data_IF_207679514946
#
_entry.id   IF_207679514946
#
_cell.length_a   1.000
_cell.length_b   1.000
_cell.length_c   1.000
_cell.angle_alpha   90.00
_cell.angle_beta   90.00
_cell.angle_gamma   90.00
#
_symmetry.space_group_name_H-M   'P 1'
#
loop_
_entity.id
_entity.type
_entity.pdbx_description
1 polymer ?
#
# COMPACT_ATOMS: atom_id res chain seq x y z
N UNK A 1 -9.73 -13.30 -2.79
CA UNK A 1 -9.05 -13.74 -4.27
C UNK A 1 -7.87 -14.03 -4.30
N UNK A 2 -6.99 -13.86 -3.54
CA UNK A 2 -5.36 -14.12 -3.78
C UNK A 2 -5.49 -15.51 -2.93
N UNK A 3 -6.41 -16.22 -1.80
CA UNK A 3 -6.36 -17.16 -1.08
C UNK A 3 -6.86 -18.59 -2.25
N UNK A 4 -7.86 -17.97 -2.89
CA UNK A 4 -8.33 -18.84 -3.91
C UNK A 4 -7.41 -19.50 -5.05
N UNK A 5 -6.77 -18.19 -5.78
CA UNK A 5 -5.83 -18.57 -6.59
C UNK A 5 -4.84 -19.31 -6.36
N UNK A 6 -4.21 -19.26 -5.29
CA UNK A 6 -3.63 -19.99 -4.20
C UNK A 6 -3.88 -22.11 -4.16
N UNK A 7 -5.00 -22.09 -3.63
CA UNK A 7 -5.88 -23.22 -3.64
C UNK A 7 -6.01 -23.99 -4.49
N UNK A 8 -6.77 -23.36 -5.90
CA UNK A 8 -6.84 -24.32 -7.06
C UNK A 8 -6.29 -23.36 -8.31
N UNK A 9 -4.74 -22.64 -8.29
CA UNK A 9 -4.08 -22.69 -9.59
C UNK A 9 -5.04 -21.59 -10.25
N UNK A 10 -6.03 -20.88 -9.82
CA UNK A 10 -6.74 -20.13 -10.63
C UNK A 10 -5.97 -19.23 -11.16
N UNK A 11 -6.06 -18.05 -12.42
CA UNK A 11 -5.47 -16.63 -12.67
C UNK A 11 -6.62 -15.64 -12.66
N UNK A 12 -7.30 -15.49 -11.72
CA UNK A 12 -8.02 -14.64 -11.29
C UNK A 12 -7.10 -12.92 -11.42
N UNK A 13 -8.18 -12.03 -11.73
CA UNK A 13 -7.61 -10.91 -11.60
C UNK A 13 -8.81 -9.83 -10.92
N UNK A 14 -8.16 -8.95 -10.27
CA UNK A 14 -8.75 -7.83 -9.32
C UNK A 14 -8.63 -6.25 -9.53
N UNK A 15 -8.91 -5.52 -9.60
CA UNK A 15 -8.99 -4.13 -9.63
C UNK A 15 -9.23 -3.27 -7.57
N UNK A 16 -8.43 -3.01 -7.12
CA UNK A 16 -9.19 -2.78 -5.90
C UNK A 16 -9.09 -0.80 -6.16
N UNK A 17 -10.28 -0.23 -5.54
CA UNK A 17 -9.91 1.09 -5.43
C UNK A 17 -10.60 1.25 -3.92
N UNK A 18 -9.19 2.60 -3.57
CA UNK A 18 -9.31 2.87 -2.12
C UNK A 18 -9.59 4.34 -2.36
N UNK A 19 -10.65 5.05 -1.65
CA UNK A 19 -10.66 6.67 -1.34
C UNK A 19 -9.79 7.61 -0.71
N UNK A 20 -9.13 6.34 0.65
CA UNK A 20 -8.78 7.36 1.57
C UNK A 20 -7.15 7.68 1.16
N UNK A 21 -6.58 8.50 1.94
CA UNK A 21 -5.42 9.21 1.76
C UNK A 21 -4.05 8.12 2.43
N UNK A 22 -4.80 7.00 2.93
CA UNK A 22 -4.14 6.10 3.67
C UNK A 22 -4.03 4.65 2.65
N UNK A 23 -4.14 4.99 1.35
CA UNK A 23 -4.08 3.78 0.46
C UNK A 23 -2.94 2.93 0.27
N UNK A 24 -2.09 4.01 0.17
CA UNK A 24 -0.85 3.17 -0.17
C UNK A 24 -0.29 2.87 1.14
N UNK A 25 -0.54 3.63 2.47
CA UNK A 25 0.95 3.29 3.73
C UNK A 25 -0.06 1.72 4.12
N UNK A 26 -1.48 1.42 4.01
CA UNK A 26 -2.32 0.80 4.64
C UNK A 26 -3.04 -0.60 4.02
N UNK A 27 -3.87 -0.15 2.95
CA UNK A 27 -4.80 -0.75 2.27
C UNK A 27 -3.74 -1.71 1.18
N UNK A 28 -2.59 -1.02 0.57
CA UNK A 28 -1.67 -1.36 -0.79
C UNK A 28 -0.56 -2.49 -0.12
N UNK A 29 0.14 -1.47 1.38
CA UNK A 29 1.00 -2.36 1.95
C UNK A 29 0.63 -3.63 2.55
N UNK A 30 -0.88 -4.06 3.02
CA UNK A 30 -1.83 -5.32 3.44
C UNK A 30 -1.98 -6.18 2.44
N UNK A 31 -1.83 -5.59 0.82
CA UNK A 31 -1.63 -6.81 0.19
C UNK A 31 -0.75 -7.42 -0.51
N UNK A 32 0.55 -6.36 -0.37
CA UNK A 32 1.78 -6.79 -0.38
C UNK A 32 1.92 -7.62 0.64
N UNK A 33 1.99 -7.37 2.05
CA UNK A 33 2.15 -8.82 2.69
C UNK A 33 1.55 -9.93 2.73
N UNK A 34 0.36 -9.78 2.10
CA UNK A 34 -0.35 -11.00 1.53
C UNK A 34 -0.09 -11.26 0.76
N UNK A 35 0.36 -11.19 -0.37
CA UNK A 35 1.06 -11.58 -1.47
C UNK A 35 2.49 -12.20 -0.81
N UNK A 36 3.46 -10.96 -0.09
CA UNK A 36 4.77 -11.92 -0.04
C UNK A 36 5.40 -12.52 1.73
N UNK A 37 3.81 -13.03 2.00
CA UNK A 37 4.04 -13.08 3.51
C UNK A 37 4.04 -12.47 4.69
N UNK A 38 4.36 -12.31 5.47
CA UNK A 38 4.47 -11.59 6.93
C UNK A 38 4.27 -12.25 7.83
N UNK A 39 5.37 -11.41 8.68
CA UNK A 39 5.64 -11.73 10.36
C UNK A 39 4.07 -11.53 11.43
N UNK A 40 3.20 -12.70 11.44
CA UNK A 40 2.13 -12.35 12.59
C UNK A 40 2.71 -12.16 13.83
N UNK A 41 2.39 -11.44 14.58
CA UNK A 41 2.48 -11.28 16.02
C UNK A 41 0.93 -11.49 17.11
N UNK A 42 0.73 -12.23 17.58
CA UNK A 42 -0.34 -12.34 18.33
C UNK A 42 -0.47 -13.20 19.26
N UNK A 43 -1.36 -13.00 20.26
CA UNK A 43 -1.89 -14.03 21.80
C UNK A 43 -2.64 -15.11 21.47
N UNK A 44 -2.22 -15.70 21.59
CA UNK A 44 -2.54 -17.05 21.77
C UNK A 44 -3.29 -17.61 23.12
N UNK A 45 -4.56 -17.70 23.71
CA UNK A 45 -5.21 -18.04 24.58
C UNK A 45 -5.11 -19.53 24.84
N UNK A 46 -4.97 -20.43 25.99
CA UNK A 46 -5.21 -21.46 26.34
C UNK A 46 -6.09 -21.95 27.46
N UNK A 47 -7.27 -22.17 27.99
CA UNK A 47 -7.81 -22.18 29.27
C UNK A 47 -7.18 -23.69 29.69
N UNK A 48 -6.83 -23.15 30.51
CA UNK A 48 -6.10 -24.46 31.92
C UNK A 48 -7.06 -24.92 33.04
N UNK A 49 -8.12 -23.79 33.22
CA UNK A 49 -9.18 -24.66 34.11
C UNK A 49 -10.54 -23.61 34.03
N UNK A 50 -11.67 -24.20 33.21
CA UNK A 50 -12.94 -23.63 33.51
C UNK A 50 -13.78 -24.48 34.64
N UNK A 51 -14.13 -24.19 35.49
CA UNK A 51 -15.67 -24.62 36.40
C UNK A 51 -16.19 -23.52 37.37
N UNK A 52 -17.67 -23.94 37.18
CA UNK A 52 -18.55 -23.23 37.93
C UNK A 52 -18.48 -23.71 39.50
N UNK A 53 -18.29 -22.16 39.83
CA UNK A 53 -18.16 -21.98 41.25
C UNK A 53 -19.83 -22.19 41.82
N UNK A 54 -20.58 -23.34 42.48
CA UNK A 54 -21.64 -23.34 43.09
C UNK A 54 -20.99 -22.93 44.83
N UNK A 55 -22.23 -22.90 45.72
CA UNK A 55 -22.07 -22.44 47.18
C UNK A 55 -21.46 -23.48 47.69
N UNK A 56 -21.62 -24.68 47.33
CA UNK A 56 -20.62 -26.02 48.37
C UNK A 56 -19.38 -25.64 47.34
N UNK A 57 -18.79 -25.51 46.06
CA UNK A 57 -17.52 -25.35 46.09
C UNK A 57 -16.74 -24.05 46.50
N UNK A 58 -18.04 -22.71 47.03
CA UNK A 58 -17.32 -21.65 47.61
C UNK A 58 -16.71 -22.17 48.94
N UNK A 59 -17.26 -22.83 49.40
CA UNK A 59 -16.67 -23.63 50.86
C UNK A 59 -15.87 -24.44 50.36
N UNK A 60 -15.40 -24.71 49.62
CA UNK A 60 -13.74 -25.03 49.57
C UNK A 60 -12.90 -24.12 48.80
N UNK A 61 -12.94 -23.03 48.98
CA UNK A 61 -12.40 -21.97 48.48
C UNK A 61 -10.97 -21.68 48.46
N UNK A 62 -10.51 -22.54 49.98
CA UNK A 62 -8.55 -22.89 49.55
C UNK A 62 -8.47 -24.26 49.36
N UNK A 63 -9.59 -24.97 48.46
CA UNK A 63 -8.80 -26.27 47.80
C UNK A 63 -8.90 -25.30 46.23
N UNK A 64 -9.47 -24.74 45.90
CA UNK A 64 -9.25 -23.79 44.81
C UNK A 64 -8.38 -22.77 44.79
N UNK A 65 -7.74 -22.43 45.48
CA UNK A 65 -6.88 -21.13 45.69
C UNK A 65 -5.61 -22.05 45.67
N UNK A 66 -5.21 -23.58 46.11
CA UNK A 66 -4.49 -24.25 46.35
C UNK A 66 -4.39 -24.67 45.17
N UNK A 67 -5.52 -25.16 44.33
CA UNK A 67 -5.18 -25.27 43.10
C UNK A 67 -4.91 -24.30 41.80
N UNK A 68 -5.40 -23.35 41.69
CA UNK A 68 -4.63 -22.19 41.04
C UNK A 68 -3.70 -21.75 41.31
N UNK A 69 -2.76 -21.57 42.51
CA UNK A 69 -1.44 -21.63 43.10
C UNK A 69 -0.58 -23.04 42.39
N UNK A 70 -1.22 -24.44 42.00
CA UNK A 70 -0.46 -25.31 41.79
C UNK A 70 -0.34 -25.20 40.42
N UNK A 71 -1.26 -24.58 39.87
CA UNK A 71 -1.13 -24.45 38.23
C UNK A 71 -0.23 -23.57 37.96
N UNK A 72 -0.18 -22.24 38.57
CA UNK A 72 0.90 -21.05 38.85
C UNK A 72 2.16 -21.48 38.49
N UNK A 73 2.43 -22.22 39.98
CA UNK A 73 4.13 -23.32 40.00
C UNK A 73 3.90 -24.08 38.95
N UNK A 74 3.43 -24.76 38.71
CA UNK A 74 3.37 -25.75 37.04
C UNK A 74 3.97 -25.42 36.08
N UNK A 75 2.98 -23.79 35.91
CA UNK A 75 3.62 -23.22 34.42
C UNK A 75 4.53 -22.02 34.74
N UNK A 76 5.34 -22.02 35.76
CA UNK A 76 6.44 -21.18 36.33
C UNK A 76 6.19 -19.83 36.69
N UNK A 77 4.93 -19.36 36.96
CA UNK A 77 4.54 -17.95 37.28
C UNK A 77 4.64 -17.76 38.80
N UNK A 78 5.16 -18.81 40.06
CA UNK A 78 4.97 -18.73 40.99
C UNK A 78 6.28 -19.44 41.28
N UNK A 79 6.97 -19.32 42.52
CA UNK A 79 8.11 -19.99 42.84
C UNK A 79 7.03 -20.73 44.56
N UNK A 80 7.52 -21.81 44.79
CA UNK A 80 7.32 -23.11 45.79
C UNK A 80 7.71 -22.13 47.15
N UNK A 81 6.40 -21.62 47.61
CA UNK A 81 6.75 -20.65 48.72
C UNK A 81 6.93 -21.77 49.92
N UNK A 82 7.24 -22.84 50.46
CA UNK A 82 7.39 -23.41 51.55
C UNK A 82 7.35 -22.29 52.91
N UNK A 83 5.93 -22.40 53.45
CA UNK A 83 5.45 -21.92 54.77
C UNK A 83 4.91 -20.91 55.01
N UNK A 84 3.87 -20.46 55.73
CA UNK A 84 3.39 -19.29 56.79
C UNK A 84 3.68 -18.70 57.66
N UNK A 85 3.76 -17.53 57.50
CA UNK A 85 3.06 -16.36 58.59
C UNK A 85 2.07 -15.60 58.21
N UNK A 86 0.92 -15.57 59.51
CA UNK A 86 0.18 -14.79 59.75
C UNK A 86 0.20 -13.12 59.92
N UNK A 87 -0.29 -12.38 58.83
CA UNK A 87 -0.13 -10.88 58.70
C UNK A 87 -1.08 -10.30 58.06
N UNK A 88 -2.62 -10.10 58.79
CA UNK A 88 -3.14 -8.56 58.51
C UNK A 88 -3.56 -8.19 56.84
N UNK A 89 -4.93 -8.46 56.79
CA UNK A 89 -5.68 -7.74 55.88
C UNK A 89 -5.40 -5.86 55.56
N UNK A 90 -4.95 -5.20 54.55
CA UNK A 90 -4.79 -4.43 54.70
C UNK A 90 -5.56 -3.82 53.03
N UNK A 91 -6.57 -3.21 53.42
CA UNK A 91 -7.36 -2.74 52.38
C UNK A 91 -6.67 -1.98 51.06
N UNK A 92 -7.25 -2.01 49.79
CA UNK A 92 -6.38 -1.10 49.17
C UNK A 92 -6.53 0.14 48.83
N UNK A 93 -5.59 1.00 49.37
CA UNK A 93 -5.52 2.39 49.05
C UNK A 93 -5.49 3.19 47.36
N UNK A 94 -6.54 3.38 47.13
CA UNK A 94 -6.54 4.28 46.23
C UNK A 94 -5.38 5.60 45.79
N UNK A 95 -4.52 5.31 44.72
CA UNK A 95 -4.03 6.49 44.73
C UNK A 95 -4.63 7.02 42.39
N UNK A 96 -4.49 7.88 42.78
CA UNK A 96 -5.42 8.60 42.02
C UNK A 96 -3.87 9.22 40.31
N UNK A 97 -4.95 9.62 39.15
CA UNK A 97 -4.41 9.54 37.88
C UNK A 97 -3.63 10.69 37.96
N UNK A 98 -2.42 10.61 37.69
CA UNK A 98 -1.94 12.10 37.03
C UNK A 98 -1.50 11.86 35.18
N UNK A 99 -2.33 12.16 34.67
CA UNK A 99 -1.95 12.79 33.26
C UNK A 99 -1.13 13.74 33.92
N UNK A 100 0.22 14.53 33.22
CA UNK A 100 0.37 14.54 31.04
C UNK A 100 1.81 15.26 31.47
N UNK A 101 2.85 15.47 30.16
CA UNK A 101 2.28 15.33 28.59
C UNK A 101 3.25 14.55 28.72
N UNK A 102 3.30 14.29 26.65
CA UNK A 102 3.88 13.79 25.42
C UNK A 102 5.22 15.32 25.12
N UNK A 103 6.38 14.78 25.06
CA UNK A 103 6.94 15.64 23.78
C UNK A 103 7.83 14.94 23.05
N UNK A 104 7.57 15.14 21.70
CA UNK A 104 8.48 14.70 20.30
C UNK A 104 9.94 15.13 20.59
N UNK A 105 11.12 14.36 19.85
CA UNK A 105 11.38 14.45 18.62
C UNK A 105 12.89 13.71 18.86
N UNK A 106 13.33 13.16 17.24
CA UNK A 106 15.00 13.20 17.18
C UNK A 106 15.46 12.17 17.04
N UNK A 107 15.48 11.56 16.22
CA UNK A 107 16.80 11.15 15.13
C UNK A 107 17.94 10.59 15.29
N UNK A 108 18.18 9.59 14.86
CA UNK A 108 19.56 9.20 14.44
C UNK A 108 20.84 8.88 15.24
N UNK A 109 21.95 7.61 14.96
CA UNK A 109 22.99 6.81 14.44
C UNK A 109 22.98 5.82 15.49
N UNK A 110 23.42 4.47 14.81
CA UNK A 110 24.69 4.02 13.96
C UNK A 110 25.86 3.43 15.13
N UNK A 111 25.31 2.19 14.79
CA UNK A 111 26.79 1.47 14.92
C UNK A 111 28.22 1.83 16.06
N UNK A 112 27.80 1.00 17.09
CA UNK A 112 29.50 0.60 17.61
C UNK A 112 29.64 -1.31 17.85
N UNK A 113 30.59 -1.63 17.25
CA UNK A 113 30.98 -3.16 17.51
C UNK A 113 31.84 -2.72 19.03
N UNK A 114 31.83 -3.82 19.62
CA UNK A 114 32.57 -4.24 20.77
C UNK A 114 33.89 -5.13 20.55
N UNK A 115 34.74 -4.96 20.76
CA UNK A 115 36.13 -5.80 20.32
C UNK A 115 35.50 -6.79 21.94
N UNK A 116 36.50 -7.96 21.26
CA UNK A 116 36.95 -9.78 22.08
C UNK A 116 37.75 -9.69 22.91
N UNK A 117 37.23 -10.52 24.04
CA UNK A 117 37.59 -11.64 24.96
C UNK A 117 39.22 -10.76 25.69
N UNK A 118 39.50 -11.33 26.96
CA UNK A 118 39.36 -13.00 27.31
C UNK A 118 38.98 -13.64 28.25
N UNK A 119 39.19 -14.91 28.33
CA UNK A 119 38.61 -15.74 29.16
C UNK A 119 38.78 -16.10 30.98
N UNK A 120 38.10 -16.40 31.75
CA UNK A 120 38.54 -17.50 33.14
C UNK A 120 37.65 -17.74 34.41
N UNK A 121 36.43 -18.32 33.79
CA UNK A 121 35.79 -19.06 35.38
C UNK A 121 35.42 -18.30 36.56
N UNK A 122 34.78 -18.66 37.43
CA UNK A 122 34.20 -20.77 37.00
C UNK A 122 32.87 -20.26 37.71
N UNK A 123 31.56 -21.02 36.42
CA UNK A 123 30.74 -22.07 36.64
C UNK A 123 30.18 -21.77 37.84
N UNK A 124 28.93 -20.43 38.13
CA UNK A 124 27.79 -20.47 39.12
C UNK A 124 26.49 -21.36 38.42
N UNK A 125 26.51 -22.67 38.62
CA UNK A 125 25.33 -23.14 37.86
C UNK A 125 24.03 -22.72 38.99
N UNK A 126 23.60 -21.54 37.62
CA UNK A 126 22.12 -21.25 37.75
C UNK A 126 21.37 -22.15 37.61
N UNK A 127 20.24 -22.58 38.94
CA UNK A 127 19.32 -23.77 38.36
C UNK A 127 18.62 -22.94 37.23
N UNK A 128 18.14 -24.22 36.43
CA UNK A 128 17.49 -24.39 34.99
C UNK A 128 16.29 -24.04 35.22
N UNK A 129 15.63 -22.85 34.55
CA UNK A 129 15.26 -22.10 35.24
C UNK A 129 13.71 -22.82 33.79
N UNK A 130 12.57 -23.26 34.53
CA UNK A 130 11.92 -24.06 33.91
C UNK A 130 10.89 -23.20 33.34
N UNK A 131 11.33 -23.76 31.91
CA UNK A 131 10.60 -23.05 30.52
C UNK A 131 9.35 -23.06 30.87
N UNK A 132 8.54 -21.73 30.88
CA UNK A 132 7.56 -21.32 30.94
C UNK A 132 6.70 -21.29 29.74
N UNK A 133 5.94 -22.17 29.57
CA UNK A 133 4.62 -22.39 28.60
C UNK A 133 4.00 -21.23 27.97
N UNK A 134 3.33 -20.49 28.88
CA UNK A 134 2.77 -19.35 28.59
C UNK A 134 3.63 -17.88 29.30
N UNK A 135 2.90 -16.49 28.74
CA UNK A 135 3.97 -15.10 28.94
C UNK A 135 3.10 -14.93 30.27
N UNK A 136 1.75 -14.82 30.22
CA UNK A 136 0.74 -14.21 31.55
C UNK A 136 -0.15 -15.40 31.43
N UNK A 137 -0.69 -15.29 32.70
CA UNK A 137 -1.62 -16.33 33.08
C UNK A 137 -2.38 -15.83 33.78
N UNK A 138 -3.82 -15.33 32.88
CA UNK A 138 -5.20 -15.01 33.63
C UNK A 138 -5.80 -15.35 34.23
N UNK A 139 -6.35 -14.94 35.55
CA UNK A 139 -7.20 -15.93 36.50
C UNK A 139 -8.92 -15.38 36.49
N UNK A 140 -10.11 -15.10 36.32
CA UNK A 140 -10.99 -14.91 36.00
C UNK A 140 -12.30 -15.48 36.25
N UNK A 141 -12.99 -14.70 37.58
CA UNK A 141 -14.24 -15.36 37.76
C UNK A 141 -15.35 -14.33 37.31
N UNK A 142 -15.96 -14.80 36.62
CA UNK A 142 -17.04 -14.48 35.89
C UNK A 142 -18.40 -15.07 35.90
N UNK A 143 -19.48 -14.55 35.94
CA UNK A 143 -20.75 -15.45 35.79
C UNK A 143 -21.02 -16.83 36.53
N UNK A 144 -20.33 -16.67 37.39
CA UNK A 144 -19.93 -17.91 38.58
C UNK A 144 -18.93 -18.97 37.94
N UNK A 145 -18.39 -18.57 36.96
CA UNK A 145 -17.35 -19.49 36.41
C UNK A 145 -16.25 -18.70 36.44
N UNK A 146 -14.91 -20.38 37.06
CA UNK A 146 -13.58 -19.58 37.65
C UNK A 146 -12.76 -19.97 36.22
N UNK A 147 -12.27 -19.36 35.80
CA UNK A 147 -11.46 -19.53 34.59
C UNK A 147 -9.79 -18.99 34.48
N UNK A 148 -9.43 -20.06 34.02
CA UNK A 148 -7.60 -19.82 33.84
C UNK A 148 -7.36 -20.09 32.95
N UNK A 149 -6.48 -18.71 31.84
CA UNK A 149 -5.89 -18.88 30.78
C UNK A 149 -4.58 -18.49 30.99
N UNK A 150 -3.92 -19.47 29.69
CA UNK A 150 -2.34 -19.17 29.61
C UNK A 150 -2.83 -18.14 28.40
N UNK A 151 -1.98 -17.22 28.25
CA UNK A 151 -1.60 -16.44 27.10
C UNK A 151 -0.18 -16.32 26.55
N UNK A 152 0.18 -16.99 25.57
CA UNK A 152 1.18 -17.02 25.02
C UNK A 152 1.66 -15.97 23.80
N UNK A 153 2.52 -15.13 23.63
CA UNK A 153 2.59 -14.76 22.74
C UNK A 153 3.34 -15.31 21.89
N UNK A 154 2.75 -15.52 20.62
CA UNK A 154 3.56 -16.51 19.45
C UNK A 154 3.98 -15.35 18.42
N UNK A 155 5.18 -15.27 17.69
CA UNK A 155 5.56 -14.80 16.41
C UNK A 155 5.54 -15.77 15.46
N UNK A 156 4.82 -15.70 14.07
CA UNK A 156 4.85 -16.84 13.39
C UNK A 156 5.33 -16.29 11.94
N UNK A 157 5.92 -16.87 10.97
CA UNK A 157 5.74 -16.30 9.64
C UNK A 157 5.08 -17.14 8.73
N UNK A 158 3.73 -15.82 8.58
CA UNK A 158 2.75 -16.30 7.47
C UNK A 158 3.36 -16.38 6.11
N UNK A 159 3.23 -17.88 5.32
CA UNK A 159 3.56 -17.73 3.83
C UNK A 159 2.62 -16.92 3.09
N UNK A 160 3.80 -16.12 1.96
CA UNK A 160 2.91 -15.33 1.00
C UNK A 160 1.77 -16.17 -0.08
N UNK A 161 1.27 -15.39 -0.47
CA UNK A 161 -0.13 -16.29 -1.53
C UNK A 161 0.33 -15.82 -2.58
N UNK A 162 1.69 -15.47 -3.17
CA UNK A 162 2.07 -15.32 -4.33
C UNK A 162 1.19 -14.64 -5.10
N UNK A 163 1.86 -13.93 -6.35
CA UNK A 163 1.01 -13.27 -7.16
C UNK A 163 1.87 -11.50 -6.98
N UNK A 164 0.96 -10.90 -8.26
CA UNK A 164 1.76 -9.59 -8.39
C UNK A 164 0.86 -8.10 -8.03
N UNK A 165 0.74 -7.26 -7.84
CA UNK A 165 0.04 -6.07 -7.17
C UNK A 165 0.57 -4.43 -7.87
N UNK A 166 0.36 -4.20 -8.23
CA UNK A 166 0.85 -2.60 -8.82
C UNK A 166 -0.19 -1.58 -7.93
N UNK A 167 0.54 -0.70 -7.67
CA UNK A 167 -0.12 0.34 -7.00
C UNK A 167 0.12 1.78 -8.00
N UNK A 168 -1.53 2.54 -8.05
CA UNK A 168 -1.31 3.47 -8.74
C UNK A 168 -2.25 4.72 -7.98
N UNK A 169 -2.48 5.97 -8.14
CA UNK A 169 -2.97 7.12 -7.20
C UNK A 169 -3.63 7.50 -8.77
N UNK A 170 -4.85 7.94 -8.60
CA UNK A 170 -5.73 8.65 -9.76
C UNK A 170 -5.13 10.25 -9.59
N UNK A 171 -4.78 10.48 -11.14
CA UNK A 171 -4.29 11.84 -11.51
C UNK A 171 -5.27 13.01 -10.79
N UNK A 172 -4.79 14.21 -11.31
CA UNK A 172 -6.02 15.40 -11.40
C UNK A 172 -7.06 15.20 -12.44
N UNK A 173 -8.77 15.33 -11.39
CA UNK A 173 -9.91 15.19 -12.16
C UNK A 173 -9.66 15.71 -13.66
N UNK A 174 -10.28 15.34 -14.52
CA UNK A 174 -10.16 15.79 -16.09
C UNK A 174 -11.60 16.79 -16.30
N UNK A 175 -11.29 17.88 -15.47
CA UNK A 175 -12.94 19.06 -15.83
C UNK A 175 -12.63 19.59 -17.49
N UNK A 176 -14.26 18.89 -17.89
CA UNK A 176 -14.27 19.25 -19.70
C UNK A 176 -14.90 20.63 -19.30
N UNK A 177 -15.66 20.93 -18.83
CA UNK A 177 -16.26 22.08 -18.81
C UNK A 177 -15.39 23.24 -18.65
N UNK A 178 -14.30 23.12 -17.52
CA UNK A 178 -13.50 24.07 -17.51
C UNK A 178 -12.31 24.20 -18.52
N UNK A 179 -11.92 22.92 -19.30
CA UNK A 179 -11.47 22.94 -20.35
C UNK A 179 -11.79 23.78 -21.43
N UNK A 180 -13.00 23.52 -21.82
CA UNK A 180 -14.02 24.46 -22.94
C UNK A 180 -14.02 25.93 -22.30
N UNK A 181 -13.71 26.10 -21.32
CA UNK A 181 -13.85 27.19 -20.61
C UNK A 181 -12.22 28.39 -21.05
N UNK A 182 -11.50 27.28 -20.56
CA UNK A 182 -10.26 27.49 -20.53
C UNK A 182 -9.49 28.23 -19.34
N UNK A 183 -10.68 28.29 -17.56
CA UNK A 183 -10.22 28.03 -16.85
C UNK A 183 -9.18 27.03 -16.00
N UNK A 184 -9.17 25.91 -16.50
CA UNK A 184 -8.15 25.17 -15.96
C UNK A 184 -7.96 24.14 -16.65
N UNK A 185 -6.28 24.28 -17.11
CA UNK A 185 -6.18 23.32 -18.24
C UNK A 185 -5.20 22.63 -17.98
N UNK A 186 -5.76 20.95 -18.44
CA UNK A 186 -5.23 19.80 -17.42
C UNK A 186 -3.71 19.87 -18.04
N UNK A 187 -2.65 18.86 -16.91
CA UNK A 187 -1.19 18.42 -17.53
C UNK A 187 -1.29 17.49 -18.93
N UNK A 188 -0.68 17.88 -19.76
CA UNK A 188 -0.20 17.12 -20.79
C UNK A 188 -0.15 15.62 -20.77
N UNK A 189 0.03 14.81 -20.01
CA UNK A 189 -0.31 13.50 -19.31
C UNK A 189 -1.25 13.13 -19.56
N UNK A 190 -2.49 13.86 -18.33
CA UNK A 190 -4.11 13.91 -18.37
C UNK A 190 -4.88 13.83 -19.59
N UNK A 191 -4.38 15.41 -20.33
CA UNK A 191 -5.49 15.09 -21.41
C UNK A 191 -4.47 13.54 -22.74
N UNK A 192 -3.41 14.25 -22.71
CA UNK A 192 -3.04 13.20 -23.73
C UNK A 192 -3.88 11.67 -23.39
N UNK A 193 -3.43 11.12 -22.75
CA UNK A 193 -4.15 9.70 -22.11
C UNK A 193 -5.47 9.60 -22.42
N UNK A 194 -6.47 10.83 -21.94
CA UNK A 194 -7.75 10.86 -22.89
C UNK A 194 -8.23 11.04 -24.10
N UNK A 195 -7.32 11.65 -24.76
CA UNK A 195 -7.03 11.72 -25.96
C UNK A 195 -7.19 10.42 -27.16
N UNK A 196 -5.71 10.11 -26.44
CA UNK A 196 -5.17 8.72 -27.03
C UNK A 196 -6.50 7.46 -26.82
N UNK A 197 -7.20 7.63 -25.53
CA UNK A 197 -7.82 6.17 -25.27
C UNK A 197 -9.48 6.50 -26.18
N UNK A 198 -9.76 7.75 -26.13
CA UNK A 198 -11.14 8.18 -26.85
C UNK A 198 -10.76 8.16 -28.31
N UNK A 199 -9.50 8.86 -28.83
CA UNK A 199 -9.50 8.16 -30.75
C UNK A 199 -8.74 6.69 -31.06
N UNK A 200 -8.58 6.18 -30.04
CA UNK A 200 -7.90 5.02 -30.30
C UNK A 200 -8.28 3.44 -30.09
N UNK A 201 -9.47 3.66 -28.73
CA UNK A 201 -9.19 3.15 -28.00
C UNK A 201 -8.66 1.82 -26.98
N UNK A 202 -7.31 2.37 -27.01
CA UNK A 202 -6.48 2.16 -26.51
C UNK A 202 -5.63 2.30 -25.25
N UNK A 203 -4.83 1.75 -24.47
CA UNK A 203 -3.98 2.32 -23.54
C UNK A 203 -2.93 2.92 -23.70
N UNK A 204 -2.51 4.37 -23.25
CA UNK A 204 -1.44 4.91 -23.39
C UNK A 204 -0.40 4.11 -22.95
N UNK A 205 0.60 3.59 -23.35
CA UNK A 205 2.13 3.41 -23.03
C UNK A 205 2.95 4.09 -22.85
N UNK A 206 3.77 4.17 -21.75
CA UNK A 206 5.00 5.52 -21.73
C UNK A 206 5.35 5.51 -23.28
N UNK A 207 5.93 6.69 -24.08
CA UNK A 207 6.53 6.95 -24.52
C UNK A 207 7.82 6.50 -25.21
N UNK A 208 8.88 6.08 -26.33
CA UNK A 208 9.82 5.74 -26.12
C UNK A 208 11.47 6.72 -25.42
N UNK A 209 12.37 6.31 -24.98
CA UNK A 209 13.03 7.78 -24.67
C UNK A 209 13.38 8.48 -25.80
N UNK A 210 13.97 8.34 -26.94
CA UNK A 210 14.07 9.06 -28.21
C UNK A 210 12.89 9.58 -28.67
N UNK A 211 11.54 9.38 -28.08
CA UNK A 211 10.46 10.21 -28.40
C UNK A 211 10.78 11.48 -28.62
N UNK A 212 10.67 12.35 -29.89
CA UNK A 212 10.47 13.81 -30.09
C UNK A 212 9.57 14.70 -29.37
N UNK A 213 9.92 15.85 -29.29
CA UNK A 213 8.62 16.89 -28.92
C UNK A 213 7.53 16.15 -29.82
N UNK A 214 6.16 16.87 -28.52
CA UNK A 214 4.51 16.18 -29.22
C UNK A 214 4.79 14.75 -29.28
N UNK A 215 5.14 13.96 -29.07
CA UNK A 215 5.03 12.43 -29.43
C UNK A 215 3.85 11.74 -28.15
N UNK A 216 3.12 11.12 -28.31
CA UNK A 216 2.30 11.28 -27.00
C UNK A 216 2.27 9.46 -26.96
N UNK A 217 2.21 8.75 -28.23
CA UNK A 217 2.57 7.24 -28.33
C UNK A 217 2.02 6.96 -29.29
N UNK A 218 1.90 5.35 -29.44
CA UNK A 218 1.60 4.30 -30.41
C UNK A 218 0.76 3.40 -30.44
N UNK A 219 -0.33 3.65 -31.27
CA UNK A 219 -1.48 3.01 -31.18
C UNK A 219 -1.22 1.81 -32.14
N UNK A 220 -2.02 1.02 -32.65
CA UNK A 220 -2.11 -0.41 -33.47
C UNK A 220 -1.97 -0.16 -34.92
N UNK A 221 -2.71 1.44 -35.59
CA UNK A 221 -2.41 1.88 -36.49
C UNK A 221 -2.23 3.23 -37.13
N UNK A 222 -1.48 3.83 -35.63
CA UNK A 222 -1.42 5.49 -36.02
C UNK A 222 -0.10 5.16 -34.84
N UNK A 223 0.68 6.18 -35.48
CA UNK A 223 1.38 7.23 -34.36
C UNK A 223 0.34 8.21 -33.92
N UNK A 224 0.73 8.57 -32.31
CA UNK A 224 -0.36 9.96 -32.16
C UNK A 224 0.30 10.78 -31.47
N UNK A 225 0.30 12.03 -31.85
CA UNK A 225 0.80 13.25 -31.40
C UNK A 225 0.05 14.41 -30.61
N UNK A 226 0.57 15.11 -30.04
CA UNK A 226 -0.62 16.03 -28.94
C UNK A 226 0.42 17.31 -29.11
N UNK A 227 0.29 18.24 -29.79
CA UNK A 227 0.34 19.52 -29.52
C UNK A 227 -0.22 20.68 -28.46
N UNK A 228 0.31 20.43 -27.55
CA UNK A 228 -0.33 20.41 -26.02
C UNK A 228 0.83 21.47 -25.02
N UNK A 229 0.26 22.45 -25.01
CA UNK A 229 0.81 23.09 -23.18
C UNK A 229 -0.41 23.77 -22.19
N UNK A 230 -0.29 23.64 -21.10
CA UNK A 230 -1.53 23.98 -20.13
C UNK A 230 -0.91 25.39 -20.04
N UNK A 231 -0.84 26.18 -20.82
CA UNK A 231 -0.39 27.77 -21.28
C UNK A 231 -1.86 28.36 -22.01
N UNK A 232 -2.32 29.34 -22.13
CA UNK A 232 -3.40 30.09 -22.62
C UNK A 232 -2.98 30.62 -23.99
N UNK A 233 -1.71 31.33 -23.73
CA UNK A 233 -1.19 32.52 -24.37
C UNK A 233 -0.30 31.56 -25.62
N UNK A 234 0.13 30.48 -24.94
CA UNK A 234 0.39 29.41 -26.18
C UNK A 234 -0.43 29.13 -27.22
N UNK A 235 -1.44 28.41 -26.16
CA UNK A 235 -2.48 27.99 -27.28
C UNK A 235 -3.75 29.27 -28.36
N UNK A 236 -3.32 30.16 -27.81
CA UNK A 236 -3.94 30.92 -28.76
C UNK A 236 -2.85 31.33 -29.82
N UNK A 237 -1.64 30.90 -29.57
CA UNK A 237 -0.75 31.53 -30.63
C UNK A 237 -0.27 30.60 -31.74
N UNK A 238 -0.08 30.85 -32.61
CA UNK A 238 0.53 30.45 -34.09
C UNK A 238 1.68 29.09 -34.21
N UNK A 239 1.61 28.94 -32.78
CA UNK A 239 3.16 28.11 -32.48
C UNK A 239 2.35 26.79 -31.90
N UNK A 240 1.19 26.90 -31.76
CA UNK A 240 0.29 25.84 -31.35
C UNK A 240 -0.18 25.00 -32.56
N UNK A 241 -0.59 25.96 -33.21
CA UNK A 241 -0.86 25.36 -34.46
C UNK A 241 0.04 24.18 -35.59
N UNK A 242 -0.62 23.17 -36.13
CA UNK A 242 -0.34 21.87 -36.78
C UNK A 242 0.59 22.84 -38.32
N UNK A 243 1.90 22.96 -38.67
CA UNK A 243 2.85 23.57 -39.24
C UNK A 243 3.02 22.92 -40.29
N UNK A 244 3.18 22.64 -41.65
CA UNK A 244 4.01 21.57 -42.66
C UNK A 244 5.63 21.31 -41.98
N UNK A 245 5.83 22.26 -41.06
CA UNK A 245 7.76 22.01 -40.72
C UNK A 245 7.41 20.89 -39.67
N UNK A 246 5.89 21.13 -38.89
CA UNK A 246 5.84 20.16 -37.78
C UNK A 246 5.48 18.55 -38.35
N UNK A 247 4.30 18.93 -39.70
CA UNK A 247 3.89 17.33 -39.95
C UNK A 247 5.07 16.96 -40.91
N UNK A 248 5.87 17.04 -41.77
CA UNK A 248 6.93 16.58 -42.26
C UNK A 248 7.73 16.37 -41.47
N UNK A 249 8.33 17.15 -40.16
CA UNK A 249 8.97 16.47 -39.02
C UNK A 249 8.56 14.89 -38.24
N UNK A 250 7.32 14.98 -37.95
CA UNK A 250 6.20 13.42 -37.55
C UNK A 250 5.98 12.66 -38.71
N UNK A 251 6.19 12.69 -39.93
CA UNK A 251 6.15 11.65 -41.10
C UNK A 251 7.50 11.25 -41.30
N UNK A 252 8.58 12.37 -41.15
CA UNK A 252 10.34 11.62 -41.70
C UNK A 252 10.60 10.90 -40.26
N UNK A 253 9.80 11.39 -38.82
CA UNK A 253 11.00 10.61 -38.25
C UNK A 253 9.81 9.14 -37.94
N UNK A 254 8.40 8.96 -38.44
CA UNK A 254 7.80 7.80 -38.49
C UNK A 254 8.15 6.65 -39.46
N UNK A 255 9.10 7.24 -40.51
CA UNK A 255 9.62 6.72 -41.73
C UNK A 255 11.08 6.20 -41.36
N UNK A 256 11.90 6.94 -40.64
CA UNK A 256 13.06 6.52 -40.33
C UNK A 256 12.73 5.63 -39.22
N UNK A 257 11.52 5.15 -38.53
CA UNK A 257 11.66 3.69 -37.96
C UNK A 257 12.10 2.62 -38.41
N UNK A 258 12.17 1.56 -37.91
CA UNK A 258 12.17 0.32 -38.51
C UNK A 258 13.56 0.15 -39.37
N UNK A 259 15.25 0.55 -38.96
CA UNK A 259 15.85 1.02 -40.05
C UNK A 259 15.98 1.75 -41.23
N UNK A 260 14.72 2.66 -41.02
CA UNK A 260 14.59 3.19 -42.49
C UNK A 260 13.14 2.47 -43.29
N UNK A 261 12.43 1.76 -42.91
CA UNK A 261 11.43 0.62 -43.85
C UNK A 261 9.95 1.13 -43.16
N UNK A 262 10.19 2.17 -42.00
CA UNK A 262 8.76 2.84 -41.54
C UNK A 262 8.01 1.69 -41.15
N UNK A 263 6.99 1.97 -40.20
CA UNK A 263 5.71 0.78 -39.54
C UNK A 263 4.41 0.92 -40.22
N UNK A 264 4.39 1.16 -41.46
CA UNK A 264 3.41 2.24 -42.27
C UNK A 264 2.17 2.61 -41.23
N UNK A 265 2.45 3.32 -40.40
CA UNK A 265 1.37 3.84 -39.44
C UNK A 265 1.43 5.61 -40.16
N UNK A 266 -0.28 5.58 -39.81
CA UNK A 266 -0.48 6.96 -39.92
C UNK A 266 0.00 7.66 -38.47
N UNK A 267 0.11 8.81 -39.23
CA UNK A 267 0.03 9.78 -37.92
C UNK A 267 -1.37 10.86 -37.21
N UNK A 268 -1.33 10.24 -36.08
CA UNK A 268 -2.67 11.13 -35.77
C UNK A 268 -2.74 12.19 -34.75
N UNK A 269 -2.68 13.45 -35.17
CA UNK A 269 -1.86 14.83 -34.79
C UNK A 269 -3.60 15.47 -33.74
N UNK A 270 -3.13 15.29 -32.49
CA UNK A 270 -4.10 16.58 -31.69
C UNK A 270 -3.22 18.18 -31.59
N UNK A 271 -4.31 19.18 -32.38
CA UNK A 271 -3.44 20.08 -31.84
C UNK A 271 -4.70 21.21 -31.79
N UNK A 272 -4.17 22.53 -31.20
CA UNK A 272 -5.86 23.82 -31.61
C UNK A 272 -6.38 23.91 -32.90
N UNK A 273 -5.31 24.43 -33.85
CA UNK A 273 -5.51 24.41 -35.25
C UNK A 273 -4.21 24.46 -36.08
N UNK A 274 -4.78 24.09 -37.52
CA UNK A 274 -3.68 23.73 -38.58
C UNK A 274 -3.75 24.61 -39.77
N UNK A 275 -2.61 24.80 -40.11
CA UNK A 275 -2.07 26.06 -41.17
C UNK A 275 -2.01 25.67 -42.27
N UNK A 276 -2.42 24.31 -42.45
CA UNK A 276 -2.84 23.60 -44.06
C UNK A 276 -4.29 22.87 -44.56
N UNK A 277 -4.12 22.17 -45.80
CA UNK A 277 -5.47 22.16 -46.48
C UNK A 277 -5.39 20.61 -46.10
N UNK A 278 -6.40 19.75 -45.79
CA UNK A 278 -6.34 18.26 -45.22
C UNK A 278 -5.47 17.47 -46.43
N UNK A 279 -5.85 17.89 -47.54
CA UNK A 279 -5.33 17.14 -48.93
C UNK A 279 -3.70 17.10 -48.69
N UNK A 280 -3.03 18.01 -48.17
CA UNK A 280 -1.58 18.14 -47.97
C UNK A 280 -1.24 17.14 -46.97
N UNK A 281 -1.99 17.07 -45.78
CA UNK A 281 -1.39 16.26 -44.25
C UNK A 281 -2.10 15.15 -45.35
N UNK A 282 -3.30 14.56 -45.53
CA UNK A 282 -3.46 13.71 -46.40
C UNK A 282 -2.35 12.81 -47.19
N UNK A 283 -1.02 13.50 -48.17
CA UNK A 283 0.04 13.24 -48.66
C UNK A 283 0.69 12.85 -48.18
N UNK A 284 1.07 13.60 -46.62
CA UNK A 284 2.17 13.32 -45.50
C UNK A 284 1.51 11.85 -44.63
N UNK A 285 0.04 11.20 -44.75
CA UNK A 285 0.00 10.50 -43.89
C UNK A 285 -0.41 10.48 -42.62
N UNK A 286 -1.21 12.24 -42.58
CA UNK A 286 -1.21 12.89 -41.42
C UNK A 286 -2.69 12.87 -41.22
N UNK A 287 -3.29 13.13 -40.56
CA UNK A 287 -4.90 13.01 -40.05
C UNK A 287 -4.78 13.95 -38.22
N UNK A 288 -5.06 15.14 -39.19
CA UNK A 288 -5.54 15.99 -37.86
C UNK A 288 -6.84 15.69 -37.36
N UNK A 289 -6.66 16.09 -35.53
CA UNK A 289 -7.84 15.95 -34.65
C UNK A 289 -7.80 17.33 -33.95
N UNK A 290 -8.78 18.19 -34.44
CA UNK A 290 -8.88 19.52 -33.31
C UNK A 290 -9.05 19.24 -31.75
N UNK A 291 -8.25 19.78 -30.96
CA UNK A 291 -8.28 19.39 -29.22
C UNK A 291 -9.77 20.39 -29.39
N UNK A 292 -10.71 19.62 -28.31
CA UNK A 292 -12.03 19.97 -28.09
C UNK A 292 -12.62 21.34 -27.11
N UNK A 293 -11.88 22.19 -27.27
CA UNK A 293 -11.70 23.00 -26.61
C UNK A 293 -12.21 24.23 -27.18
N UNK A 294 -13.22 25.00 -26.76
CA UNK A 294 -13.68 26.89 -27.36
C UNK A 294 -12.93 27.59 -26.95
N UNK A 295 -11.73 27.42 -26.94
CA UNK A 295 -10.96 28.78 -26.63
C UNK A 295 -10.81 29.51 -28.06
N UNK A 296 -11.63 29.59 -28.98
CA UNK A 296 -11.66 30.94 -29.99
C UNK A 296 -12.72 31.01 -30.43
N UNK A 297 -13.71 30.73 -29.75
CA UNK A 297 -15.44 31.66 -29.28
C UNK A 297 -15.26 32.94 -28.98
N UNK A 298 -14.33 33.58 -29.59
CA UNK A 298 -14.82 35.12 -29.04
C UNK A 298 -16.30 34.99 -28.97
N UNK A 299 -16.93 35.88 -28.04
CA UNK A 299 -18.18 36.80 -28.00
C UNK A 299 -18.45 37.99 -28.80
#
# INVERSE_FOLDING_TARGET
>A
MLKANAKDGGRRKFILVEGEDYADKLTAERVRRAIQGYAWVGTQRETLLEEKINFTQFKKADQWLAKIEALKVKEGFAQESTQMELGGWAAPRSTEVKEEPAQLAGDTQQNAVPPSLPAGSPNTTQPAAKKKRFNKLNVELKDGILKVEGEKRISEMVEGLGGEFTYCTLGQPLDIEKLLSGESLPAFDALGAWLFHTATGGTLLPAPKDAPDWYLGEAKDAHVWLVYQPDLMFLKSPEAALTLSRAKGFADWGRARHAGQGDGKRHLVFAPAKYMSNKQLLELGVDYCPLPFALYREG
#
